data_IF_586204178980
#
_entry.id   IF_586204178980
#
_cell.length_a   1.000
_cell.length_b   1.000
_cell.length_c   1.000
_cell.angle_alpha   90.00
_cell.angle_beta   90.00
_cell.angle_gamma   90.00
#
_symmetry.space_group_name_H-M   'P 1'
#
loop_
_entity.id
_entity.type
_entity.pdbx_description
1 polymer ?
#
# COMPACT_ATOMS: atom_id res chain seq x y z
N UNK A 1 9.20 2.75 2.76
CA UNK A 1 9.23 3.80 3.32
C UNK A 1 9.68 4.04 4.79
N UNK A 2 9.85 4.80 5.53
CA UNK A 2 10.03 5.12 6.66
C UNK A 2 9.11 4.95 7.64
N UNK A 3 7.62 5.02 6.93
CA UNK A 3 6.29 4.11 7.63
C UNK A 3 6.43 2.62 7.35
N UNK A 4 5.91 1.98 8.31
CA UNK A 4 5.65 0.59 8.67
C UNK A 4 4.10 0.24 8.37
N UNK A 5 3.07 -0.21 7.17
CA UNK A 5 1.99 -0.28 7.59
C UNK A 5 1.73 -1.83 7.41
N UNK A 6 0.47 -2.39 7.84
CA UNK A 6 -0.31 -3.90 7.63
C UNK A 6 -0.92 -3.75 6.29
N UNK A 7 -1.23 -5.04 5.31
CA UNK A 7 -2.03 -4.96 4.29
C UNK A 7 -3.62 -4.63 4.67
N UNK A 8 -3.69 -5.37 6.05
CA UNK A 8 -5.16 -5.34 6.79
C UNK A 8 -5.43 -3.62 6.69
N UNK A 9 -4.23 -2.83 7.76
CA UNK A 9 -4.98 -1.28 7.59
C UNK A 9 -5.11 -0.98 6.31
N UNK A 10 -3.96 -1.02 5.30
CA UNK A 10 -4.44 -0.49 4.09
C UNK A 10 -5.49 -0.60 3.45
N UNK A 11 -6.30 -1.69 3.42
CA UNK A 11 -7.46 -2.08 3.26
C UNK A 11 -8.89 -1.71 3.65
N UNK A 12 -8.17 -1.95 4.72
CA UNK A 12 -9.64 -0.98 5.41
C UNK A 12 -9.73 0.09 5.45
N UNK A 13 -8.58 0.96 5.20
CA UNK A 13 -9.13 2.48 5.23
C UNK A 13 -9.15 2.95 3.67
N UNK A 14 -9.09 1.98 2.97
CA UNK A 14 -9.13 2.12 1.16
C UNK A 14 -11.06 1.78 1.65
N UNK A 15 -11.15 0.47 1.76
CA UNK A 15 -12.59 0.70 1.98
C UNK A 15 -13.43 1.87 2.56
N UNK A 16 -13.10 2.21 4.04
CA UNK A 16 -13.67 3.21 4.49
C UNK A 16 -13.65 4.73 3.66
N UNK A 17 -12.43 4.74 2.70
CA UNK A 17 -12.19 5.77 1.57
C UNK A 17 -13.45 5.73 0.42
N UNK A 18 -13.47 4.64 0.14
CA UNK A 18 -14.34 3.72 -0.73
C UNK A 18 -15.72 3.67 -0.79
N UNK A 19 -16.42 3.44 0.64
CA UNK A 19 -17.75 3.25 0.89
C UNK A 19 -17.73 1.82 0.67
N UNK A 20 -17.06 0.86 1.04
CA UNK A 20 -16.65 -0.45 0.62
C UNK A 20 -16.49 -1.48 2.15
N UNK A 21 -17.13 -2.25 2.15
CA UNK A 21 -17.17 -3.22 3.29
C UNK A 21 -15.57 -4.07 2.92
N UNK A 22 -15.37 -4.36 3.85
CA UNK A 22 -13.67 -5.24 3.11
C UNK A 22 -13.67 -6.48 4.18
N UNK A 23 -13.70 -7.98 3.51
CA UNK A 23 -13.42 -9.16 4.13
C UNK A 23 -12.42 -9.91 4.16
N UNK A 24 -11.91 -10.05 4.71
CA UNK A 24 -10.55 -11.11 4.47
C UNK A 24 -10.68 -12.90 5.11
N UNK A 25 -9.96 -12.77 4.17
CA UNK A 25 -10.68 -15.04 4.33
C UNK A 25 -8.58 -15.28 4.75
N UNK A 26 -8.79 -16.63 5.21
CA UNK A 26 -7.71 -17.07 5.45
C UNK A 26 -6.53 -16.15 6.84
N UNK A 27 -5.27 -16.43 7.22
CA UNK A 27 -4.62 -16.13 8.35
C UNK A 27 -3.28 -15.03 7.88
N UNK A 28 -3.48 -14.17 8.30
CA UNK A 28 -1.98 -13.49 7.90
C UNK A 28 -0.30 -14.32 7.88
N UNK A 29 0.27 -13.88 7.12
CA UNK A 29 1.56 -14.51 7.99
C UNK A 29 2.17 -13.65 8.91
N UNK A 30 3.18 -14.64 9.44
CA UNK A 30 3.89 -13.92 9.83
C UNK A 30 4.89 -13.36 9.51
N UNK A 31 5.72 -13.06 8.53
CA UNK A 31 6.55 -12.89 8.04
C UNK A 31 6.31 -11.54 6.97
N UNK A 32 6.70 -10.40 6.83
CA UNK A 32 6.76 -9.53 5.80
C UNK A 32 7.95 -9.39 4.86
N UNK A 33 8.01 -8.62 3.96
CA UNK A 33 9.21 -8.00 3.42
C UNK A 33 9.07 -6.68 3.60
N UNK A 34 9.76 -6.00 4.67
CA UNK A 34 10.22 -4.66 4.90
C UNK A 34 12.13 -4.59 4.59
N UNK A 35 11.80 -3.30 4.07
CA UNK A 35 12.66 -2.50 3.58
C UNK A 35 13.85 -1.63 4.87
N UNK A 36 14.73 -1.26 4.83
CA UNK A 36 15.30 -0.17 5.52
C UNK A 36 15.62 0.90 5.08
N UNK A 37 15.19 1.88 5.19
CA UNK A 37 14.62 2.88 4.20
C UNK A 37 15.93 4.05 4.87
N UNK A 38 16.57 4.27 5.45
CA UNK A 38 17.72 4.98 6.40
C UNK A 38 18.54 5.45 5.27
N UNK A 39 19.34 5.39 4.51
CA UNK A 39 20.09 5.55 3.73
C UNK A 39 19.22 6.28 2.27
N UNK A 40 18.28 6.01 2.58
CA UNK A 40 17.81 6.93 1.57
C UNK A 40 17.00 8.15 1.99
N UNK A 41 16.65 8.33 2.61
CA UNK A 41 15.80 9.53 3.68
C UNK A 41 17.05 10.08 3.99
N UNK A 42 18.52 9.49 4.30
CA UNK A 42 20.05 10.56 4.93
C UNK A 42 19.85 11.35 3.67
N UNK A 43 19.91 10.57 2.56
CA UNK A 43 20.42 11.35 0.87
C UNK A 43 19.59 12.44 0.48
N UNK A 44 18.01 11.99 0.51
CA UNK A 44 16.91 12.57 -0.41
C UNK A 44 16.17 13.16 0.97
N UNK A 45 16.28 12.99 1.89
CA UNK A 45 15.46 13.56 3.33
C UNK A 45 13.69 12.52 3.29
N UNK A 46 13.28 13.28 3.90
CA UNK A 46 12.16 12.41 4.51
C UNK A 46 10.92 12.64 3.57
N UNK A 47 10.39 11.57 3.14
CA UNK A 47 9.38 11.89 1.98
C UNK A 47 8.05 12.76 2.41
N UNK A 48 7.78 14.06 1.55
CA UNK A 48 6.55 14.93 2.01
C UNK A 48 4.99 14.24 2.09
N UNK A 49 5.30 13.15 1.68
CA UNK A 49 3.54 12.49 1.28
C UNK A 49 3.61 11.43 2.19
N UNK A 50 2.87 11.69 3.35
CA UNK A 50 2.13 10.68 4.41
C UNK A 50 1.57 9.41 3.49
N UNK A 51 1.58 7.99 4.04
CA UNK A 51 1.02 7.05 3.99
C UNK A 51 -0.60 7.16 3.78
N UNK A 52 -1.17 7.85 4.46
CA UNK A 52 -2.39 8.52 4.28
C UNK A 52 -2.94 9.20 3.09
N UNK A 53 -2.05 10.03 3.35
CA UNK A 53 -2.45 10.71 2.02
C UNK A 53 -2.01 10.40 0.50
N UNK A 54 -1.23 9.09 0.34
CA UNK A 54 -1.27 8.42 -0.82
C UNK A 54 -2.46 7.51 -0.83
N UNK A 55 -2.87 6.75 -0.05
CA UNK A 55 -4.10 6.30 0.42
C UNK A 55 -5.65 7.10 -0.14
N UNK A 56 -5.91 8.24 0.23
CA UNK A 56 -6.67 9.34 -0.16
C UNK A 56 -6.85 9.54 -1.39
N UNK A 57 -5.37 10.12 -1.95
CA UNK A 57 -5.76 10.16 -3.32
C UNK A 57 -5.57 9.10 -4.31
N UNK A 58 -5.30 7.74 -3.34
CA UNK A 58 -5.70 6.55 -4.95
C UNK A 58 -7.23 6.47 -4.83
N UNK A 59 -7.56 6.28 -3.62
CA UNK A 59 -9.27 6.47 -3.40
C UNK A 59 -9.77 7.64 -4.28
N UNK A 60 -9.24 8.83 -4.33
CA UNK A 60 -10.06 9.70 -4.90
C UNK A 60 -9.66 9.84 -6.55
N UNK A 61 -8.62 9.08 -7.15
CA UNK A 61 -8.51 8.78 -8.30
C UNK A 61 -9.92 7.46 -9.13
N UNK A 62 -9.86 6.10 -7.99
CA UNK A 62 -10.87 5.59 -8.24
C UNK A 62 -11.77 5.88 -8.56
N UNK A 63 -12.64 6.72 -7.24
CA UNK A 63 -14.05 7.64 -7.11
C UNK A 63 -14.06 8.20 -8.41
N UNK A 64 -13.05 9.08 -9.24
CA UNK A 64 -12.96 9.76 -9.95
C UNK A 64 -13.11 9.17 -11.90
N UNK A 65 -13.26 7.90 -11.88
CA UNK A 65 -12.97 6.92 -13.01
C UNK A 65 -11.85 6.71 -13.86
N UNK A 66 -10.59 7.40 -12.88
CA UNK A 66 -9.46 6.87 -13.10
C UNK A 66 -8.58 6.22 -14.09
N UNK A 67 -8.51 6.25 -15.12
CA UNK A 67 -7.66 5.08 -15.59
C UNK A 67 -7.10 3.92 -15.05
N UNK A 68 -6.99 2.56 -15.30
CA UNK A 68 -6.39 1.71 -14.54
C UNK A 68 -5.77 0.76 -15.95
N UNK A 69 -4.37 0.84 -15.46
CA UNK A 69 -3.55 -0.07 -16.14
C UNK A 69 -3.76 -1.96 -16.26
N UNK A 70 -4.48 -2.07 -15.55
CA UNK A 70 -4.90 -3.45 -15.40
C UNK A 70 -3.80 -4.13 -15.92
N UNK A 71 -2.59 -3.92 -15.07
CA UNK A 71 -1.25 -4.54 -15.19
C UNK A 71 -1.78 -5.74 -14.01
N UNK A 72 -0.91 -7.24 -14.02
CA UNK A 72 -1.14 -8.02 -12.75
C UNK A 72 0.71 -7.24 -11.91
N UNK A 73 0.16 -7.42 -10.93
CA UNK A 73 0.96 -6.51 -9.69
C UNK A 73 1.88 -7.66 -8.94
N UNK A 74 1.93 -8.26 -8.75
CA UNK A 74 3.04 -9.53 -8.89
C UNK A 74 3.22 -9.33 -6.82
N UNK A 75 2.07 -8.29 -6.41
CA UNK A 75 2.65 -8.04 -4.80
C UNK A 75 1.99 -9.58 -4.18
N UNK A 76 1.18 -10.88 -4.43
CA UNK A 76 1.53 -12.05 -3.87
C UNK A 76 2.30 -12.89 -3.94
N UNK A 77 3.69 -12.96 -4.79
CA UNK A 77 4.98 -13.61 -5.36
C UNK A 77 5.42 -13.31 -3.71
N UNK A 78 6.38 -14.34 -3.37
CA UNK A 78 7.29 -14.23 -1.94
C UNK A 78 8.71 -14.70 -2.40
N UNK A 79 8.50 -15.25 -3.78
CA UNK A 79 9.99 -16.40 -4.01
C UNK A 79 10.98 -15.32 -4.58
N UNK A 80 11.29 -13.84 -4.38
CA UNK A 80 11.82 -12.68 -5.09
C UNK A 80 12.55 -13.26 -6.55
N UNK A 81 11.45 -13.79 -7.41
CA UNK A 81 12.09 -14.40 -8.24
C UNK A 81 11.79 -13.23 -9.82
N UNK A 82 12.07 -11.89 -9.58
CA UNK A 82 11.79 -10.55 -10.62
C UNK A 82 12.67 -10.73 -11.92
#
# INVERSE_FOLDING_TARGET
GPETISTRYAAEELGRLLGKEVFFEGVESETAFLNNSALAMKTFGYPAVPIKTMLEWQAAWILSGGRALNKPTHFEERKGKY
#
